data_IF_309983660566
#
_entry.id   IF_309983660566
#
_cell.length_a   1.000
_cell.length_b   1.000
_cell.length_c   1.000
_cell.angle_alpha   90.00
_cell.angle_beta   90.00
_cell.angle_gamma   90.00
#
_symmetry.space_group_name_H-M   'P 1'
#
loop_
_entity.id
_entity.type
_entity.pdbx_description
1 polymer ?
#
# COMPACT_ATOMS: atom_id res chain seq x y z
N UNK A 1 -12.53 2.42 -10.01
CA UNK A 1 -11.29 1.83 -9.70
C UNK A 1 -11.39 2.51 -7.93
N UNK A 2 -12.14 3.55 -7.34
CA UNK A 2 -12.41 3.72 -6.17
C UNK A 2 -13.59 2.89 -5.86
N UNK A 3 -14.69 2.43 -6.16
CA UNK A 3 -15.50 1.57 -5.79
C UNK A 3 -14.70 0.28 -5.41
N UNK A 4 -13.62 0.12 -5.92
CA UNK A 4 -12.85 -1.38 -5.34
C UNK A 4 -12.38 -1.02 -4.54
N UNK A 5 -11.76 0.04 -4.31
CA UNK A 5 -11.01 0.36 -2.90
C UNK A 5 -11.69 0.00 -1.48
N UNK A 6 -12.81 1.02 -2.12
CA UNK A 6 -13.92 1.50 -1.08
C UNK A 6 -14.59 -0.05 -0.16
N UNK A 7 -14.86 -1.00 -1.40
CA UNK A 7 -14.94 -2.29 -1.26
C UNK A 7 -14.00 -3.47 -0.29
N UNK A 8 -12.78 -3.18 -0.89
CA UNK A 8 -11.37 -3.67 -0.17
C UNK A 8 -11.09 -3.01 1.04
N UNK A 9 -11.62 -1.85 1.57
CA UNK A 9 -11.01 -0.57 2.34
C UNK A 9 -11.98 -1.55 3.43
N UNK A 10 -13.58 -1.30 3.37
CA UNK A 10 -14.48 -1.86 4.36
C UNK A 10 -14.69 -3.18 4.30
N UNK A 11 -14.02 -4.60 3.85
CA UNK A 11 -13.72 -5.85 4.14
C UNK A 11 -12.84 -5.52 5.19
N UNK A 12 -11.38 -4.87 4.97
CA UNK A 12 -10.41 -4.69 5.99
C UNK A 12 -10.78 -4.13 7.30
N UNK A 13 -11.81 -3.03 7.15
CA UNK A 13 -12.31 -2.48 8.31
C UNK A 13 -13.16 -3.47 9.42
N UNK A 14 -14.71 -3.96 8.63
CA UNK A 14 -14.79 -4.98 8.96
C UNK A 14 -14.24 -6.24 9.58
N UNK A 15 -12.83 -6.76 9.23
CA UNK A 15 -12.39 -7.96 9.99
C UNK A 15 -11.61 -7.41 11.07
N UNK A 16 -10.97 -5.95 10.90
CA UNK A 16 -10.09 -5.45 11.97
C UNK A 16 -10.96 -5.50 13.69
N UNK A 17 -12.29 -5.01 13.00
CA UNK A 17 -13.55 -4.64 14.25
C UNK A 17 -13.76 -6.22 14.60
N UNK A 18 -13.87 -7.40 14.21
CA UNK A 18 -14.48 -8.79 14.37
C UNK A 18 -13.47 -9.35 14.99
N UNK A 19 -12.26 -8.88 15.16
CA UNK A 19 -11.09 -9.73 15.71
C UNK A 19 -9.89 -8.38 16.17
N UNK A 20 -10.38 -8.13 17.30
CA UNK A 20 -9.93 -6.84 18.17
C UNK A 20 -8.27 -7.00 18.18
N UNK A 21 -8.00 -8.20 18.77
CA UNK A 21 -6.82 -8.93 19.37
C UNK A 21 -6.05 -9.67 18.47
N UNK A 22 -6.55 -9.80 17.48
CA UNK A 22 -6.03 -10.33 16.10
C UNK A 22 -4.97 -9.84 15.66
N UNK A 23 -3.63 -9.82 15.37
CA UNK A 23 -3.13 -8.92 14.49
C UNK A 23 -2.57 -9.64 13.18
N UNK A 24 -2.82 -8.35 11.93
CA UNK A 24 -3.31 -8.68 10.59
C UNK A 24 -2.23 -7.52 9.81
N UNK A 25 -1.67 -8.47 9.04
CA UNK A 25 -0.84 -8.12 8.10
C UNK A 25 -1.47 -7.72 6.59
N UNK A 26 -0.54 -6.83 6.14
CA UNK A 26 -1.83 -6.78 4.75
C UNK A 26 -0.51 -7.19 3.48
N UNK A 27 -0.87 -7.66 2.74
CA UNK A 27 -0.03 -8.09 1.77
C UNK A 27 -0.07 -7.42 0.21
N UNK A 28 0.44 -7.64 -0.68
CA UNK A 28 0.26 -7.90 -2.08
C UNK A 28 1.67 -7.81 -3.42
N UNK A 29 1.56 -7.64 -4.52
CA UNK A 29 2.60 -7.78 -5.44
C UNK A 29 2.35 -6.72 -6.30
N UNK A 30 3.75 -6.03 -6.93
CA UNK A 30 3.53 -5.11 -8.40
C UNK A 30 2.12 -4.09 -7.56
N UNK A 31 0.85 -3.25 -8.52
CA UNK A 31 -0.08 -2.83 -8.08
C UNK A 31 -0.89 -2.72 -7.07
N UNK A 32 -0.90 -4.46 -6.61
CA UNK A 32 -2.00 -5.33 -5.55
C UNK A 32 -1.00 -4.67 -4.04
N UNK A 33 0.18 -4.24 -4.62
CA UNK A 33 1.73 -4.19 -2.74
C UNK A 33 1.37 -3.26 -3.35
N UNK A 34 0.60 -1.77 -4.49
CA UNK A 34 0.76 -0.65 -3.48
C UNK A 34 -0.68 -0.08 -2.86
N UNK A 35 -1.90 -0.88 -3.62
CA UNK A 35 -3.06 -1.28 -2.98
C UNK A 35 -3.17 -1.40 -1.55
N UNK A 36 -2.10 -2.63 -1.07
CA UNK A 36 -1.96 -3.15 0.31
C UNK A 36 -1.05 -1.87 1.10
N UNK A 37 -0.17 -1.14 0.49
CA UNK A 37 -0.06 -0.26 1.59
C UNK A 37 -0.89 1.21 1.91
N UNK A 38 -1.64 1.23 0.73
CA UNK A 38 -2.51 2.22 0.61
C UNK A 38 -3.86 1.72 1.86
N UNK A 39 -4.28 0.96 1.99
CA UNK A 39 -5.45 0.16 2.43
C UNK A 39 -4.76 0.39 4.09
N UNK A 40 -3.53 -0.15 4.14
CA UNK A 40 -2.47 -0.56 5.49
C UNK A 40 -2.82 0.47 6.48
N UNK A 41 -2.76 1.66 5.53
CA UNK A 41 -2.31 2.99 6.10
C UNK A 41 -3.65 3.69 6.57
N UNK A 42 -4.67 3.41 5.92
CA UNK A 42 -6.21 3.64 6.52
C UNK A 42 -6.35 2.88 7.41
N UNK A 43 -6.28 2.41 8.09
CA UNK A 43 -6.30 1.42 8.86
C UNK A 43 -5.48 0.97 10.04
N UNK A 44 -4.09 1.35 9.76
CA UNK A 44 -3.47 1.39 10.89
C UNK A 44 -2.38 0.42 11.15
N UNK A 45 -2.81 -0.46 9.96
CA UNK A 45 -1.72 -2.46 9.82
C UNK A 45 -0.73 -2.04 8.92
N UNK A 46 0.56 -3.09 9.22
CA UNK A 46 1.79 -3.17 8.53
C UNK A 46 1.15 -4.21 7.31
N UNK A 47 1.61 -3.33 6.39
CA UNK A 47 1.93 -4.10 4.96
C UNK A 47 3.25 -4.38 4.69
N UNK A 48 3.28 -5.87 4.18
CA UNK A 48 4.62 -6.20 3.45
C UNK A 48 4.47 -6.79 2.01
N UNK A 49 5.09 -6.16 0.86
CA UNK A 49 4.41 -6.05 -0.13
C UNK A 49 5.87 -6.66 -1.18
N UNK A 50 5.14 -6.92 -2.13
CA UNK A 50 6.87 -7.59 -3.49
C UNK A 50 6.75 -6.61 -4.35
N UNK A 51 7.51 -5.84 -5.27
CA UNK A 51 7.61 -5.48 -6.36
C UNK A 51 6.80 -4.35 -6.19
N UNK A 52 6.66 -3.68 -5.18
CA UNK A 52 5.17 -2.94 -4.68
C UNK A 52 5.48 -1.26 -5.36
N UNK A 53 4.92 -0.40 -5.95
CA UNK A 53 5.13 1.00 -6.37
C UNK A 53 5.15 1.64 -5.43
N UNK A 54 5.77 3.08 -5.64
CA UNK A 54 5.91 4.13 -4.28
C UNK A 54 4.30 4.56 -4.12
N UNK A 55 3.87 4.92 -2.56
CA UNK A 55 2.62 4.91 -2.60
C UNK A 55 2.14 6.49 -3.22
N UNK A 56 3.57 7.18 -3.51
CA UNK A 56 2.34 8.27 -4.69
C UNK A 56 2.29 7.78 -5.74
N UNK A 57 2.60 7.51 -6.25
CA UNK A 57 2.50 6.62 -7.49
C UNK A 57 1.22 5.74 -7.77
N UNK A 58 0.63 4.89 -6.74
CA UNK A 58 -0.16 4.56 -6.29
C UNK A 58 -1.67 5.42 -6.02
N UNK A 59 -1.24 6.03 -5.53
CA UNK A 59 -2.17 7.11 -4.90
C UNK A 59 -2.94 7.95 -6.58
N UNK A 60 -1.71 8.22 -7.03
CA UNK A 60 -2.36 8.52 -8.37
C UNK A 60 -2.76 7.93 -9.11
N UNK A 61 -2.68 6.88 -9.39
CA UNK A 61 -3.00 5.71 -10.05
C UNK A 61 -4.28 5.44 -9.91
N UNK A 62 -4.68 5.49 -8.48
CA UNK A 62 -6.02 4.67 -8.01
C UNK A 62 -6.92 5.98 -7.71
N UNK A 63 -6.31 7.26 -7.22
CA UNK A 63 -7.11 8.44 -6.50
C UNK A 63 -7.06 9.42 -7.75
N UNK A 64 -6.25 9.58 -8.17
CA UNK A 64 -5.33 10.94 -9.03
C UNK A 64 -5.33 12.13 -7.83
N UNK A 65 -4.70 12.14 -6.44
CA UNK A 65 -4.53 12.62 -5.72
C UNK A 65 -3.07 12.61 -5.38
N UNK A 66 -2.02 13.97 -5.02
CA UNK A 66 -0.91 13.76 -4.79
C UNK A 66 -0.85 14.45 -2.66
N UNK A 67 -0.62 13.68 -1.87
CA UNK A 67 -0.28 13.44 -0.43
C UNK A 67 -1.05 12.58 0.49
N UNK A 68 -0.79 12.20 1.36
CA UNK A 68 -0.05 12.95 2.87
C UNK A 68 1.48 12.22 3.25
N UNK A 69 2.09 12.39 4.17
CA UNK A 69 3.20 12.42 5.14
C UNK A 69 3.34 11.22 6.02
N UNK A 70 2.31 10.44 6.24
CA UNK A 70 2.43 9.74 7.50
C UNK A 70 2.70 8.44 7.36
N UNK A 71 2.45 8.00 5.95
CA UNK A 71 2.39 7.02 5.09
C UNK A 71 3.60 5.82 5.41
N UNK A 72 4.95 6.46 6.31
CA UNK A 72 6.11 5.75 5.78
C UNK A 72 6.24 4.72 7.00
N UNK A 73 5.78 4.90 8.43
CA UNK A 73 5.90 3.80 9.27
C UNK A 73 5.20 2.41 9.20
N UNK A 74 4.44 2.02 8.40
CA UNK A 74 3.53 0.92 8.27
C UNK A 74 3.78 -0.03 6.82
N UNK A 75 4.88 0.15 6.50
CA UNK A 75 4.78 -0.66 4.77
C UNK A 75 6.52 -1.57 4.84
N UNK A 76 6.45 -2.60 4.91
CA UNK A 76 8.17 -3.19 4.23
C UNK A 76 7.50 -3.08 2.72
N UNK A 77 8.63 -3.14 1.59
CA UNK A 77 8.20 -3.64 0.48
C UNK A 77 9.94 -4.37 0.25
N UNK A 78 9.78 -5.57 -0.25
CA UNK A 78 10.74 -6.79 -0.75
C UNK A 78 10.78 -6.82 -2.46
N UNK A 79 12.19 -6.20 -2.78
CA UNK A 79 12.47 -5.80 -3.76
C UNK A 79 13.67 -6.50 -4.28
N UNK A 80 13.86 -6.96 -5.56
CA UNK A 80 14.54 -7.44 -6.15
C UNK A 80 15.51 -6.86 -6.96
N UNK A 81 16.59 -7.04 -6.78
CA UNK A 81 17.91 -5.68 -7.30
C UNK A 81 17.40 -5.27 -8.59
N UNK A 82 17.02 -6.46 -9.90
CA UNK A 82 17.07 -6.57 -11.30
C UNK A 82 15.48 -6.24 -11.43
N UNK A 83 14.20 -5.44 -10.59
CA UNK A 83 12.76 -5.70 -11.21
C UNK A 83 12.57 -4.14 -11.72
N UNK A 84 12.24 -4.53 -12.47
CA UNK A 84 11.85 -3.46 -14.02
C UNK A 84 10.35 -2.61 -13.13
N UNK A 85 9.62 -3.00 -12.33
CA UNK A 85 8.11 -3.08 -12.31
C UNK A 85 8.52 -2.18 -11.12
N UNK A 86 9.60 -2.34 -10.17
CA UNK A 86 9.30 -0.88 -9.34
C UNK A 86 10.39 0.26 -9.40
N UNK A 87 11.23 -0.27 -10.71
CA UNK A 87 11.89 1.11 -11.49
C UNK A 87 11.23 2.30 -11.73
N UNK A 88 9.29 1.63 -12.45
CA UNK A 88 8.79 2.50 -13.20
C UNK A 88 8.12 3.53 -11.88
N UNK A 89 8.31 3.48 -10.72
CA UNK A 89 7.94 3.67 -9.89
C UNK A 89 9.66 4.57 -8.34
N UNK A 90 10.62 4.29 -8.95
CA UNK A 90 11.67 4.81 -8.35
C UNK A 90 12.46 6.06 -9.20
N UNK A 91 11.80 6.63 -10.14
CA UNK A 91 12.16 7.87 -10.75
C UNK A 91 11.77 9.18 -9.83
N UNK A 92 11.53 9.02 -8.25
CA UNK A 92 11.54 9.29 -6.73
C UNK A 92 12.84 9.36 -6.03
N UNK A 93 13.51 8.52 -6.43
CA UNK A 93 14.51 7.94 -4.98
C UNK A 93 15.45 9.72 -4.66
N UNK A 94 14.84 10.23 -4.11
CA UNK A 94 15.35 11.04 -3.35
C UNK A 94 14.20 11.30 -2.37
N UNK A 95 14.43 10.35 -1.25
CA UNK A 95 13.30 10.04 -0.06
C UNK A 95 13.90 9.55 1.40
N UNK A 96 15.11 9.83 1.48
CA UNK A 96 15.66 9.62 3.05
C UNK A 96 14.79 9.86 4.01
#
# INVERSE_FOLDING_TARGET
>A
MWEYFSHLLDHVQKRKEKFPNRRFYITGHSLGGGLAKLVASKVSMQAVTFMAPGLGTTGYVVFREHRNEELRHSALTIMPENDVVSRVGALNRMDL
#
